data_IF_126075182194
#
_entry.id   IF_126075182194
#
_cell.length_a   1.000
_cell.length_b   1.000
_cell.length_c   1.000
_cell.angle_alpha   90.00
_cell.angle_beta   90.00
_cell.angle_gamma   90.00
#
_symmetry.space_group_name_H-M   'P 1'
#
loop_
_entity.id
_entity.type
_entity.pdbx_description
1 polymer ?
#
# COMPACT_ATOMS: atom_id res chain seq x y z
N UNK A 1 6.82 5.89 -26.67
CA UNK A 1 5.70 6.31 -26.13
C UNK A 1 6.01 6.08 -24.82
N UNK A 2 6.35 7.72 -23.98
CA UNK A 2 6.20 7.47 -22.72
C UNK A 2 5.33 6.87 -21.83
N UNK A 3 5.85 5.67 -21.23
CA UNK A 3 5.03 5.02 -20.37
C UNK A 3 4.53 5.92 -19.20
N UNK A 4 3.45 6.23 -19.20
CA UNK A 4 2.71 7.21 -18.10
C UNK A 4 2.72 6.00 -16.97
N UNK A 5 3.78 7.00 -15.89
CA UNK A 5 3.85 6.83 -14.67
C UNK A 5 2.53 5.94 -14.33
N UNK A 6 2.77 4.44 -13.55
CA UNK A 6 1.72 3.68 -13.44
C UNK A 6 0.55 5.04 -12.22
N UNK A 7 0.98 5.57 -11.01
CA UNK A 7 0.09 6.31 -10.58
C UNK A 7 -0.44 7.23 -10.92
N UNK A 8 0.06 7.83 -12.05
CA UNK A 8 -1.15 8.57 -12.97
C UNK A 8 -2.28 7.84 -13.54
N UNK A 9 -1.58 6.71 -13.94
CA UNK A 9 -2.80 5.77 -14.46
C UNK A 9 -3.92 5.46 -13.64
N UNK A 10 -3.50 4.68 -12.51
CA UNK A 10 -4.66 4.89 -11.63
C UNK A 10 -5.48 5.63 -11.09
N UNK A 11 -5.28 7.23 -10.89
CA UNK A 11 -6.41 7.94 -10.70
C UNK A 11 -7.08 8.08 -12.18
N UNK A 12 -7.15 7.38 -12.86
CA UNK A 12 -8.43 7.30 -14.09
C UNK A 12 -9.14 6.06 -13.86
N UNK A 13 -8.73 5.23 -13.34
CA UNK A 13 -9.31 4.14 -13.13
C UNK A 13 -10.32 4.11 -12.41
N UNK A 14 -11.53 3.45 -12.97
CA UNK A 14 -12.82 3.46 -12.55
C UNK A 14 -13.24 2.56 -12.31
N UNK A 15 -13.02 1.67 -11.27
CA UNK A 15 -13.76 0.24 -10.49
C UNK A 15 -15.36 0.48 -10.16
N UNK A 16 -16.17 -0.01 -10.21
CA UNK A 16 -17.19 -0.52 -9.77
C UNK A 16 -17.35 -1.05 -8.86
N UNK A 17 -17.37 -0.23 -7.51
CA UNK A 17 -17.14 -0.74 -6.16
C UNK A 17 -18.61 -0.71 -5.58
N UNK A 18 -19.04 -1.69 -4.86
CA UNK A 18 -20.59 -1.20 -4.03
C UNK A 18 -20.31 -0.11 -3.29
N UNK A 19 -21.49 0.51 -2.81
CA UNK A 19 -21.46 2.52 -2.29
C UNK A 19 -21.39 1.80 -0.68
N UNK A 20 -21.17 0.61 -0.12
CA UNK A 20 -21.18 0.55 1.26
C UNK A 20 -19.23 0.22 1.57
N UNK A 21 -18.15 0.40 0.36
CA UNK A 21 -16.91 0.62 0.68
C UNK A 21 -16.71 2.15 0.37
N UNK A 22 -15.46 2.76 1.52
CA UNK A 22 -15.34 3.97 1.50
C UNK A 22 -14.17 3.93 1.45
N UNK A 23 -13.61 4.82 -0.22
CA UNK A 23 -12.10 4.99 -0.66
C UNK A 23 -11.43 5.45 0.61
N UNK A 24 -9.98 5.16 0.34
CA UNK A 24 -8.81 5.70 1.31
C UNK A 24 -8.15 4.39 1.89
N UNK A 25 -7.44 4.74 2.88
CA UNK A 25 -6.43 3.83 3.77
C UNK A 25 -7.06 3.60 4.86
N UNK A 26 -7.32 2.51 5.63
CA UNK A 26 -7.06 1.56 6.66
C UNK A 26 -5.71 1.27 7.05
N UNK A 27 -5.14 2.14 8.14
CA UNK A 27 -3.82 1.89 8.63
C UNK A 27 -3.95 1.83 10.24
N UNK A 28 -3.46 -0.11 10.33
CA UNK A 28 -3.19 -0.47 11.45
C UNK A 28 -1.53 -0.01 11.76
N UNK A 29 -1.56 0.29 13.38
CA UNK A 29 0.55 0.05 13.64
C UNK A 29 0.41 -1.12 14.91
N UNK A 30 1.67 -1.75 14.78
CA UNK A 30 1.71 -2.08 16.43
C UNK A 30 2.35 -1.41 17.07
N UNK A 31 2.10 -1.33 18.66
CA UNK A 31 2.06 -0.44 20.08
C UNK A 31 4.11 -0.30 20.00
N UNK A 32 4.46 -1.35 19.55
CA UNK A 32 6.45 -1.35 19.35
C UNK A 32 7.12 -0.56 18.05
N UNK A 33 6.09 0.30 17.68
CA UNK A 33 6.45 1.22 16.35
C UNK A 33 6.94 2.63 16.82
N UNK A 34 7.88 3.03 17.18
CA UNK A 34 8.04 4.46 17.15
C UNK A 34 7.71 5.73 16.50
N UNK A 35 6.49 6.64 17.28
CA UNK A 35 6.24 7.97 16.86
C UNK A 35 6.17 8.25 15.34
N UNK A 36 7.84 8.68 15.82
CA UNK A 36 8.29 9.20 14.54
C UNK A 36 7.49 8.85 13.12
N UNK A 37 7.94 7.26 13.32
CA UNK A 37 7.27 6.52 12.01
C UNK A 37 6.67 6.44 11.63
N UNK A 38 5.52 6.31 12.72
CA UNK A 38 3.74 6.44 12.94
C UNK A 38 3.58 7.75 11.66
N UNK A 39 3.92 8.52 11.96
CA UNK A 39 3.38 9.99 11.89
C UNK A 39 3.70 10.09 10.65
N UNK A 40 5.46 9.75 10.21
CA UNK A 40 5.71 9.87 8.73
C UNK A 40 4.97 9.02 7.69
N UNK A 41 4.35 7.82 8.24
CA UNK A 41 3.53 7.25 7.27
C UNK A 41 2.43 7.44 7.39
N UNK A 42 2.07 7.91 8.21
CA UNK A 42 0.24 9.33 8.22
C UNK A 42 0.21 9.91 7.05
N UNK A 43 1.22 11.04 7.53
CA UNK A 43 1.64 11.83 6.82
C UNK A 43 1.60 11.84 4.94
N UNK A 44 1.95 10.74 4.93
CA UNK A 44 2.52 9.92 3.60
C UNK A 44 1.34 9.54 3.10
N UNK A 45 0.58 8.85 3.55
CA UNK A 45 -1.03 8.45 3.62
C UNK A 45 -1.95 9.35 3.26
N UNK A 46 -1.55 10.07 3.86
CA UNK A 46 -2.68 12.02 3.45
C UNK A 46 -2.38 12.72 2.16
N UNK A 47 -0.95 12.74 2.44
CA UNK A 47 -0.28 12.87 1.04
C UNK A 47 -0.63 12.25 -0.35
N UNK A 48 -0.90 10.88 -0.30
CA UNK A 48 -1.48 9.78 -1.62
C UNK A 48 -3.27 10.27 -1.54
N UNK A 49 -3.76 10.18 -0.34
CA UNK A 49 -5.13 10.63 -0.73
C UNK A 49 -5.51 11.64 -1.37
N UNK A 50 -4.64 12.76 -1.08
CA UNK A 50 -4.75 14.01 -1.44
C UNK A 50 -4.24 14.29 -3.00
N UNK A 51 -3.95 13.44 -3.67
CA UNK A 51 -3.33 13.29 -4.87
C UNK A 51 -3.49 12.41 -5.64
N UNK A 52 -3.78 11.39 -5.09
CA UNK A 52 -4.36 9.79 -5.83
C UNK A 52 -5.74 9.40 -5.87
N UNK A 53 -6.30 8.91 -6.35
CA UNK A 53 -7.50 7.99 -6.53
C UNK A 53 -7.53 6.58 -5.32
N UNK A 54 -8.28 6.46 -4.51
CA UNK A 54 -8.32 5.20 -4.16
C UNK A 54 -9.56 4.06 -3.81
N UNK A 55 -10.16 3.32 -5.44
CA UNK A 55 -11.48 3.60 -5.44
C UNK A 55 -11.81 2.15 -4.40
N UNK A 56 -10.61 1.35 -3.96
CA UNK A 56 -10.88 -0.02 -3.35
C UNK A 56 -10.25 0.74 -2.11
N UNK A 57 -10.92 0.33 -0.52
CA UNK A 57 -10.50 0.10 0.46
C UNK A 57 -8.63 -0.07 0.42
N UNK A 58 -7.44 0.49 1.05
CA UNK A 58 -6.75 -0.68 1.03
C UNK A 58 -6.14 -0.54 2.36
N UNK A 59 -6.27 -1.67 3.30
CA UNK A 59 -5.90 -1.98 4.40
C UNK A 59 -4.42 -2.48 4.84
N UNK A 60 -3.37 -1.46 5.38
CA UNK A 60 -2.02 -1.47 6.05
C UNK A 60 -2.25 -1.85 7.16
N UNK A 61 -1.40 -3.25 7.47
CA UNK A 61 -0.90 -3.12 8.99
C UNK A 61 0.70 -3.35 9.08
N UNK A 62 1.09 -2.49 9.39
CA UNK A 62 2.25 -2.13 9.88
C UNK A 62 2.74 -3.03 11.61
N UNK A 63 3.75 -4.10 10.94
CA UNK A 63 3.90 -4.93 12.48
C UNK A 63 5.30 -4.73 12.49
N UNK A 64 5.89 -4.86 13.90
CA UNK A 64 6.92 -4.92 14.73
C UNK A 64 7.96 -5.98 14.07
N UNK A 65 8.56 -6.55 13.21
CA UNK A 65 8.99 -7.65 13.21
C UNK A 65 10.23 -7.24 11.64
N UNK A 66 11.01 -8.45 12.03
CA UNK A 66 12.09 -8.68 11.03
C UNK A 66 11.58 -8.67 9.54
N UNK A 67 10.81 -9.38 9.43
CA UNK A 67 10.22 -10.06 8.16
C UNK A 67 8.57 -10.65 8.47
N UNK A 68 8.00 -11.15 7.50
CA UNK A 68 7.08 -11.76 7.43
C UNK A 68 7.42 -13.13 6.46
N UNK A 69 6.67 -14.36 6.86
CA UNK A 69 6.64 -15.35 6.50
C UNK A 69 5.95 -15.89 5.87
N UNK A 70 5.74 -16.26 4.51
CA UNK A 70 4.74 -16.54 3.74
C UNK A 70 4.13 -18.06 3.75
N UNK A 71 3.58 -18.90 3.46
CA UNK A 71 2.85 -20.26 3.63
C UNK A 71 4.09 -21.09 3.46
N UNK A 72 5.18 -21.16 1.99
CA UNK A 72 5.91 -21.70 1.94
C UNK A 72 7.31 -21.29 2.76
N UNK A 73 6.98 -20.85 3.78
CA UNK A 73 8.10 -20.72 4.74
C UNK A 73 8.94 -19.12 4.23
N UNK A 74 8.84 -18.75 2.83
CA UNK A 74 9.87 -17.69 2.32
C UNK A 74 9.58 -16.42 3.25
N UNK A 75 10.81 -15.77 3.56
CA UNK A 75 10.99 -14.53 4.08
C UNK A 75 10.31 -13.39 3.08
N UNK A 76 9.75 -12.48 3.95
CA UNK A 76 9.66 -10.85 2.48
C UNK A 76 9.19 -9.88 3.08
N UNK A 77 9.64 -8.85 2.59
CA UNK A 77 9.76 -7.69 3.28
C UNK A 77 8.25 -6.96 3.37
N UNK A 78 7.06 -7.50 2.39
CA UNK A 78 5.37 -7.05 2.71
C UNK A 78 5.14 -8.44 1.98
N UNK A 79 3.95 -8.32 2.79
CA UNK A 79 2.53 -9.44 2.19
C UNK A 79 1.70 -9.02 1.02
N UNK A 80 1.54 -8.66 0.27
CA UNK A 80 0.26 -8.52 -0.56
C UNK A 80 -0.60 -9.58 -0.92
N UNK A 81 -1.82 -9.38 -0.33
CA UNK A 81 -2.48 -10.35 -0.25
C UNK A 81 -3.92 -10.08 -0.46
N UNK A 82 -5.01 -11.10 -1.14
CA UNK A 82 -6.62 -10.69 -0.76
C UNK A 82 -7.30 -11.49 0.54
N UNK A 83 -7.91 -10.58 1.39
CA UNK A 83 -8.55 -11.41 2.36
C UNK A 83 -9.43 -12.01 2.71
N UNK A 84 -9.30 -13.61 2.68
CA UNK A 84 -10.08 -14.28 2.86
C UNK A 84 -10.49 -14.61 4.62
N UNK A 85 -11.36 -13.74 5.19
CA UNK A 85 -11.40 -13.52 5.83
C UNK A 85 -12.37 -14.55 6.80
N UNK A 86 -11.82 -15.74 7.74
CA UNK A 86 -12.55 -16.34 8.39
C UNK A 86 -12.06 -15.94 9.85
N UNK A 87 -12.33 -14.26 10.55
CA UNK A 87 -11.87 -14.45 11.82
C UNK A 87 -12.16 -12.92 11.94
N UNK A 88 -13.11 -11.90 11.61
CA UNK A 88 -13.73 -11.04 11.97
C UNK A 88 -15.18 -10.78 12.22
N UNK A 89 -16.05 -10.20 12.45
CA UNK A 89 -17.73 -10.82 12.43
C UNK A 89 -17.81 -9.50 11.68
N UNK A 90 -18.91 -9.74 10.83
CA UNK A 90 -19.88 -8.70 10.37
C UNK A 90 -19.07 -7.54 8.68
N UNK A 91 -18.89 -8.29 8.26
CA UNK A 91 -19.54 -7.47 6.44
C UNK A 91 -19.53 -8.69 5.37
N UNK A 92 -21.18 -8.63 5.14
CA UNK A 92 -21.34 -9.27 3.82
C UNK A 92 -21.60 -8.74 2.33
N UNK A 93 -20.62 -9.07 1.45
CA UNK A 93 -20.14 -8.79 0.17
C UNK A 93 -19.58 -7.65 -0.21
N UNK A 94 -18.47 -7.29 0.22
CA UNK A 94 -17.13 -7.20 -1.31
C UNK A 94 -15.60 -8.08 -0.86
N UNK A 95 -15.88 -9.38 -1.55
CA UNK A 95 -15.31 -10.50 -1.46
C UNK A 95 -13.81 -10.13 -1.35
N UNK A 96 -12.88 -9.53 -1.52
CA UNK A 96 -10.84 -9.19 -1.29
C UNK A 96 -10.86 -7.69 -1.04
N UNK A 97 -10.94 -7.13 0.31
CA UNK A 97 -10.26 -6.09 -0.02
C UNK A 97 -8.59 -6.22 0.55
N UNK A 98 -8.06 -5.43 -0.64
CA UNK A 98 -6.64 -5.49 -0.71
C UNK A 98 -5.76 -4.96 0.91
N UNK A 99 -5.08 -6.16 1.35
CA UNK A 99 -4.45 -5.75 2.57
C UNK A 99 -2.63 -5.71 2.08
N UNK A 100 -2.15 -4.91 2.81
CA UNK A 100 -0.97 -5.07 2.91
C UNK A 100 -0.22 -5.11 4.49
N UNK A 101 0.26 -5.96 4.84
CA UNK A 101 1.09 -6.33 6.06
C UNK A 101 2.80 -5.80 5.21
N UNK A 102 3.31 -4.91 6.38
CA UNK A 102 4.77 -4.37 6.11
C UNK A 102 5.00 -4.44 7.69
N UNK A 103 6.59 -5.24 7.47
CA UNK A 103 7.42 -5.64 8.43
C UNK A 103 7.86 -4.69 8.88
N UNK A 104 8.12 -3.72 10.00
CA UNK A 104 8.83 -3.05 10.12
C UNK A 104 9.93 -3.51 11.76
N UNK A 105 11.14 -2.62 11.31
CA UNK A 105 12.40 -2.95 12.03
C UNK A 105 13.09 -1.57 11.82
N UNK A 106 12.72 -1.01 13.31
CA UNK A 106 13.48 0.22 13.08
C UNK A 106 14.69 0.26 13.98
N UNK A 107 15.33 -0.91 14.05
CA UNK A 107 16.92 -1.18 14.66
C UNK A 107 17.60 -1.15 13.22
N UNK A 108 17.26 -1.68 12.30
CA UNK A 108 18.53 -1.60 11.25
C UNK A 108 17.46 -0.81 10.13
N UNK A 109 16.32 -0.35 9.74
CA UNK A 109 15.92 0.35 8.60
C UNK A 109 15.88 1.70 9.09
N UNK A 110 16.08 2.53 8.40
CA UNK A 110 15.84 4.49 8.49
C UNK A 110 14.39 3.99 8.33
N UNK A 111 14.35 5.05 8.26
CA UNK A 111 12.36 6.23 8.13
C UNK A 111 12.63 5.83 6.46
N UNK A 112 13.45 6.53 5.74
CA UNK A 112 13.09 6.09 4.41
C UNK A 112 13.20 5.01 3.88
N UNK A 113 13.55 3.89 4.46
CA UNK A 113 13.69 2.46 3.85
C UNK A 113 12.52 2.07 3.88
N UNK A 114 11.81 2.36 5.38
CA UNK A 114 10.30 2.12 5.44
C UNK A 114 9.73 2.58 5.07
N UNK A 115 9.55 3.65 4.55
CA UNK A 115 8.34 4.45 3.40
C UNK A 115 8.91 3.99 1.91
N UNK A 116 10.08 3.94 1.50
CA UNK A 116 10.60 3.15 0.31
C UNK A 116 9.52 2.00 -0.03
N UNK A 117 9.60 1.03 0.81
CA UNK A 117 8.76 -0.70 1.09
C UNK A 117 7.66 -0.23 1.05
N UNK A 118 7.15 1.14 1.42
CA UNK A 118 5.64 1.24 1.87
C UNK A 118 5.06 1.67 0.23
N UNK A 119 6.18 2.33 -0.12
CA UNK A 119 5.49 2.79 -1.62
C UNK A 119 5.76 1.79 -2.64
N UNK A 120 6.90 1.30 -2.50
CA UNK A 120 6.51 -0.52 -3.07
C UNK A 120 5.37 -1.17 -3.07
N UNK A 121 4.88 -1.59 -2.08
CA UNK A 121 3.74 -2.04 -1.74
C UNK A 121 2.13 -1.29 -2.27
N UNK A 122 2.14 -0.15 -2.23
CA UNK A 122 0.70 1.02 -3.16
C UNK A 122 1.45 0.63 -4.29
N UNK A 123 2.28 0.43 -4.62
CA UNK A 123 2.55 1.04 -6.32
C UNK A 123 1.87 -0.77 -6.56
N UNK A 124 2.47 -1.93 -6.34
CA UNK A 124 1.88 -3.19 -6.48
C UNK A 124 -0.07 -2.78 -6.30
N UNK A 125 -0.85 -2.32 -5.38
CA UNK A 125 -1.64 -2.32 -5.43
C UNK A 125 -2.36 -1.85 -6.88
N UNK A 126 -1.77 -0.54 -7.23
CA UNK A 126 -1.95 0.52 -8.56
C UNK A 126 -1.78 -0.88 -9.36
N UNK A 127 -0.59 -1.21 -9.47
CA UNK A 127 -0.44 -2.33 -10.46
C UNK A 127 -1.95 -3.22 -10.61
N UNK A 128 -2.30 -4.20 -9.66
CA UNK A 128 -3.57 -4.56 -9.22
C UNK A 128 -4.97 -3.69 -10.12
N UNK A 129 -5.07 -2.69 -9.73
CA UNK A 129 -6.05 -2.14 -9.91
C UNK A 129 -6.10 -1.30 -11.21
N UNK A 130 -5.40 -1.36 -11.99
CA UNK A 130 -4.89 -1.36 -13.75
C UNK A 130 -5.58 -2.29 -14.11
N UNK A 131 -4.72 -3.51 -13.66
CA UNK A 131 -4.85 -4.50 -13.89
C UNK A 131 -6.36 -5.44 -14.28
N UNK A 132 -7.02 -5.37 -12.92
CA UNK A 132 -8.76 -5.73 -13.23
C UNK A 132 -9.40 -5.11 -14.46
N UNK A 133 -8.62 -3.56 -15.24
CA UNK A 133 -9.62 -3.25 -16.75
C UNK A 133 -9.05 -3.30 -17.53
N UNK A 134 -8.73 -4.64 -17.36
CA UNK A 134 -7.43 -5.00 -18.86
C UNK A 134 -6.32 -4.56 -19.51
N UNK A 135 -6.04 -3.87 -18.25
CA UNK A 135 -3.74 -3.52 -18.91
C UNK A 135 -2.73 -4.85 -17.69
N UNK A 136 -1.51 -5.24 -18.89
CA UNK A 136 -0.95 -5.68 -18.45
C UNK A 136 0.25 -4.89 -18.07
N UNK A 137 -0.09 -4.44 -16.37
CA UNK A 137 0.60 -3.74 -15.61
C UNK A 137 2.09 -4.23 -14.60
N UNK A 138 2.99 -4.40 -14.86
CA UNK A 138 3.97 -4.65 -14.11
C UNK A 138 4.47 -3.99 -13.33
N UNK A 139 4.89 -3.33 -12.10
CA UNK A 139 5.65 -2.17 -11.17
C UNK A 139 6.93 -2.27 -11.59
N UNK A 140 8.08 -1.27 -11.82
CA UNK A 140 9.22 -1.46 -11.96
C UNK A 140 10.21 -0.60 -10.80
N UNK A 141 10.59 -0.17 -10.04
CA UNK A 141 12.14 0.29 -9.43
C UNK A 141 11.59 1.81 -9.56
N UNK A 142 11.37 2.20 -10.71
CA UNK A 142 11.22 4.14 -11.44
C UNK A 142 10.02 4.09 -10.66
N UNK A 143 8.78 3.45 -10.52
CA UNK A 143 7.42 4.02 -10.09
C UNK A 143 7.31 4.36 -8.66
N UNK A 144 8.40 3.04 -8.45
CA UNK A 144 8.53 3.42 -6.76
C UNK A 144 9.51 4.69 -6.20
N UNK A 145 10.71 4.92 -7.10
CA UNK A 145 11.57 6.02 -7.14
C UNK A 145 10.77 7.56 -7.43
N UNK A 146 10.29 7.46 -8.19
CA UNK A 146 9.52 8.20 -8.72
C UNK A 146 8.54 9.07 -8.00
N UNK A 147 8.28 8.58 -7.28
CA UNK A 147 7.12 9.03 -6.35
C UNK A 147 7.48 9.06 -4.89
N UNK A 148 8.42 8.06 -4.40
CA UNK A 148 9.24 8.34 -3.01
C UNK A 148 9.42 9.91 -2.83
N UNK A 149 11.05 10.46 -4.54
CA UNK A 149 11.54 11.79 -4.22
C UNK A 149 10.32 12.79 -4.81
N UNK A 150 8.99 12.71 -5.27
CA UNK A 150 8.14 13.47 -5.41
C UNK A 150 7.48 13.96 -4.03
N UNK A 151 7.30 12.73 -3.25
CA UNK A 151 6.69 12.79 -1.85
C UNK A 151 7.56 13.47 -0.93
N UNK A 152 9.12 13.39 -1.22
CA UNK A 152 10.46 13.53 -0.27
C UNK A 152 10.53 15.43 -0.36
N UNK A 153 10.29 15.55 -1.86
CA UNK A 153 10.73 16.99 -2.62
C UNK A 153 9.43 18.22 -1.55
N UNK A 154 8.38 17.61 -1.39
CA UNK A 154 7.29 18.52 -0.83
C UNK A 154 7.62 18.24 0.66
N UNK A 155 7.73 17.08 1.46
CA UNK A 155 8.20 17.41 2.69
C UNK A 155 9.36 17.82 3.86
N UNK A 156 9.94 18.35 2.47
CA UNK A 156 11.47 19.04 2.33
C UNK A 156 10.93 20.90 2.45
#
# INVERSE_FOLDING_TARGET
MNKSNLWLRAKSVDIQVSDQIVPGFDIGFDDKIPHEIKNELRTFVEWVENNFNIPVTLWVDFEYKHYLVRRNGERVGYMFYWTDFSSYPVFDNIDDIPQIRLPIRTEHSTTEEILRSFVEAITAYFAWICNEIHEEYEPNENDTEEILQEYLRIRA
#
